data_IF_426125109294
#
_entry.id   IF_426125109294
#
_cell.length_a   1.000
_cell.length_b   1.000
_cell.length_c   1.000
_cell.angle_alpha   90.00
_cell.angle_beta   90.00
_cell.angle_gamma   90.00
#
_symmetry.space_group_name_H-M   'P 1'
#
loop_
_entity.id
_entity.type
_entity.pdbx_description
1 polymer ?
#
# COMPACT_ATOMS: atom_id res chain seq x y z
N UNK A 1 -11.65 0.66 -8.88
CA UNK A 1 -10.39 1.00 -7.67
C UNK A 1 -9.49 0.01 -8.63
N UNK A 2 -7.98 0.35 -8.25
CA UNK A 2 -6.79 -1.02 -8.27
C UNK A 2 -6.75 -1.91 -7.33
N UNK A 3 -7.10 -3.17 -7.48
CA UNK A 3 -6.42 -4.30 -6.01
C UNK A 3 -5.11 -3.83 -5.13
N UNK A 4 -4.74 -3.82 -3.80
CA UNK A 4 -3.83 -3.20 -3.46
C UNK A 4 -2.89 -4.44 -3.74
N UNK A 5 -1.59 -3.98 -3.88
CA UNK A 5 -0.54 -5.18 -4.01
C UNK A 5 -0.02 -5.39 -2.24
N UNK A 6 0.94 -6.03 -2.42
CA UNK A 6 1.93 -6.57 -1.15
C UNK A 6 2.39 -5.02 -0.41
N UNK A 7 2.94 -4.47 -1.09
CA UNK A 7 3.45 -3.08 -0.57
C UNK A 7 2.39 -2.45 0.02
N UNK A 8 1.63 -1.94 -0.48
CA UNK A 8 0.30 -0.81 -0.39
C UNK A 8 -0.56 -1.56 0.61
N UNK A 9 -0.64 -2.64 0.64
CA UNK A 9 -1.12 -3.41 1.83
C UNK A 9 -0.23 -3.36 3.28
N UNK A 10 1.24 -3.50 3.08
CA UNK A 10 2.03 -3.61 4.01
C UNK A 10 2.44 -1.74 4.45
N UNK A 11 2.64 -1.08 3.70
CA UNK A 11 2.06 0.52 4.04
C UNK A 11 1.12 0.92 4.81
N UNK A 12 0.27 0.60 4.26
CA UNK A 12 -1.06 0.83 5.14
C UNK A 12 -1.31 0.48 6.60
N UNK A 13 -0.54 -0.99 6.79
CA UNK A 13 -0.87 -1.62 8.27
C UNK A 13 0.65 -0.67 8.92
N UNK A 14 1.61 -0.36 8.60
CA UNK A 14 2.65 0.15 9.31
C UNK A 14 2.34 1.51 9.38
N UNK A 15 1.44 1.91 8.80
CA UNK A 15 0.92 3.93 8.84
C UNK A 15 -0.01 3.64 10.19
N UNK A 16 -0.58 2.96 10.58
CA UNK A 16 -1.35 2.98 11.62
C UNK A 16 -0.45 2.41 13.33
N UNK A 17 0.93 1.83 12.50
CA UNK A 17 1.87 1.38 13.63
C UNK A 17 2.37 2.91 14.16
N UNK A 18 2.03 3.81 12.83
CA UNK A 18 3.64 5.03 13.30
C UNK A 18 2.83 5.98 14.43
N UNK A 19 3.78 6.34 15.25
CA UNK A 19 3.00 7.20 16.71
C UNK A 19 2.40 8.45 16.19
N UNK A 20 1.37 8.50 16.80
CA UNK A 20 0.14 9.90 16.25
C UNK A 20 1.58 11.31 16.20
N UNK A 21 1.03 12.43 15.35
CA UNK A 21 1.89 13.56 15.46
C UNK A 21 1.55 14.53 16.74
N UNK A 22 2.21 14.90 17.63
CA UNK A 22 1.94 15.69 18.31
C UNK A 22 0.77 16.58 18.11
N UNK A 23 0.25 16.70 19.02
CA UNK A 23 -0.94 17.93 19.26
C UNK A 23 0.51 19.22 18.97
N UNK A 24 -0.26 20.31 18.02
CA UNK A 24 0.13 21.53 17.63
C UNK A 24 1.43 20.99 16.30
N UNK A 25 2.03 19.93 16.39
CA UNK A 25 2.88 20.17 15.36
C UNK A 25 2.21 19.58 13.90
N UNK A 26 2.70 19.84 12.62
CA UNK A 26 2.66 19.31 11.74
C UNK A 26 2.37 18.20 10.95
N UNK A 27 0.88 17.76 9.70
CA UNK A 27 1.36 16.36 9.74
C UNK A 27 2.65 15.88 9.25
N UNK A 28 2.97 14.47 9.59
CA UNK A 28 4.15 14.18 8.23
C UNK A 28 3.49 14.26 7.22
N UNK A 29 5.15 14.48 6.52
CA UNK A 29 4.67 14.49 4.69
C UNK A 29 4.61 12.79 4.56
N UNK A 30 3.56 13.06 3.54
CA UNK A 30 3.53 11.38 2.95
C UNK A 30 4.92 11.05 1.71
N UNK A 31 5.77 11.79 1.27
CA UNK A 31 6.94 11.51 0.99
C UNK A 31 8.02 10.49 2.65
N UNK A 32 8.28 11.34 3.36
CA UNK A 32 8.98 10.97 4.07
C UNK A 32 8.72 9.45 4.96
N UNK A 33 6.91 9.89 5.28
CA UNK A 33 6.64 8.17 5.76
C UNK A 33 6.37 7.26 5.31
N UNK A 34 6.55 7.55 3.68
CA UNK A 34 6.66 6.05 2.54
C UNK A 34 7.99 5.91 2.54
N UNK A 35 9.00 6.89 2.34
CA UNK A 35 10.77 6.48 2.60
C UNK A 35 10.71 6.01 3.78
N UNK A 36 10.45 6.03 4.88
CA UNK A 36 10.66 5.21 6.13
C UNK A 36 10.01 3.86 5.86
N UNK A 37 8.99 3.78 5.44
CA UNK A 37 8.30 2.40 5.55
C UNK A 37 9.15 1.49 4.71
N UNK A 38 9.46 2.23 3.00
CA UNK A 38 10.23 1.62 2.03
C UNK A 38 11.67 0.86 2.68
N UNK A 39 12.51 1.86 3.90
CA UNK A 39 13.58 1.04 4.28
C UNK A 39 13.35 -0.14 4.96
N UNK A 40 12.09 0.16 5.77
CA UNK A 40 11.43 -1.44 6.63
C UNK A 40 10.72 -2.46 5.82
N UNK A 41 10.60 -2.62 4.48
CA UNK A 41 10.20 -3.63 3.85
C UNK A 41 11.12 -4.11 3.57
N UNK A 42 12.01 -3.03 2.93
CA UNK A 42 13.57 -3.73 2.73
C UNK A 42 14.14 -4.61 3.45
N UNK A 43 14.20 -4.47 5.11
CA UNK A 43 14.88 -4.99 5.66
C UNK A 43 13.52 -6.04 6.40
N UNK A 44 12.57 -6.08 6.27
CA UNK A 44 11.57 -6.98 6.24
C UNK A 44 11.93 -8.35 6.27
N UNK A 45 11.37 -9.17 6.88
CA UNK A 45 11.77 -10.91 6.70
C UNK A 45 10.92 -11.23 5.69
N UNK A 46 11.67 -12.69 5.48
CA UNK A 46 11.17 -12.82 3.94
C UNK A 46 9.13 -13.61 4.41
N UNK A 47 9.26 -13.82 5.79
CA UNK A 47 8.45 -14.40 6.14
C UNK A 47 7.06 -13.53 5.82
N UNK A 48 7.08 -12.21 6.57
CA UNK A 48 6.40 -11.27 6.69
C UNK A 48 6.69 -10.49 4.74
N UNK A 49 7.03 -10.41 4.41
CA UNK A 49 7.02 -10.39 2.55
C UNK A 49 5.96 -11.43 2.11
N UNK A 50 6.19 -12.52 1.82
CA UNK A 50 5.43 -13.49 1.91
C UNK A 50 3.69 -13.48 1.98
N UNK A 51 3.59 -13.40 3.29
CA UNK A 51 2.58 -12.99 4.61
C UNK A 51 1.91 -12.00 3.26
N UNK A 52 2.18 -10.72 2.85
CA UNK A 52 1.56 -9.89 2.22
C UNK A 52 1.39 -9.93 0.94
N UNK A 53 2.27 -10.87 0.23
CA UNK A 53 2.42 -11.33 -1.25
C UNK A 53 0.83 -12.04 -1.18
N UNK A 54 0.79 -13.13 -0.10
CA UNK A 54 -0.34 -13.81 -0.01
C UNK A 54 -1.27 -13.02 0.10
N UNK A 55 -1.73 -12.07 0.89
CA UNK A 55 -2.97 -11.24 1.23
C UNK A 55 -3.53 -10.34 -0.38
N UNK A 56 -1.60 -10.14 -0.79
CA UNK A 56 -2.34 -9.56 -1.81
C UNK A 56 -2.77 -9.85 -3.12
N UNK A 57 -2.16 -11.55 -3.44
CA UNK A 57 -3.29 -12.34 -4.35
C UNK A 57 -4.57 -13.21 -3.74
N UNK A 58 -4.75 -12.92 -2.75
CA UNK A 58 -6.42 -13.18 -1.94
C UNK A 58 -7.21 -11.70 -2.52
N UNK A 59 -6.22 -10.68 -2.26
CA UNK A 59 -7.50 -9.28 -3.00
C UNK A 59 -7.39 -9.44 -4.14
N UNK A 60 -6.67 -9.16 -5.18
CA UNK A 60 -6.39 -9.37 -6.25
C UNK A 60 -7.33 -10.38 -6.84
N UNK A 61 -8.03 -12.10 -6.60
CA UNK A 61 -8.80 -13.14 -6.73
C UNK A 61 -9.92 -12.19 -6.20
N UNK A 62 -10.42 -11.54 -5.24
CA UNK A 62 -11.63 -11.18 -4.91
C UNK A 62 -11.98 -9.78 -5.65
N UNK A 63 -11.09 -8.88 -6.22
CA UNK A 63 -11.42 -8.18 -6.78
C UNK A 63 -11.61 -8.57 -8.52
N UNK A 64 -11.09 -9.62 -8.83
CA UNK A 64 -11.54 -10.30 -10.19
C UNK A 64 -12.67 -10.88 -10.33
N UNK A 65 -13.21 -11.42 -9.13
CA UNK A 65 -14.62 -12.40 -8.47
C UNK A 65 -15.83 -10.83 -8.79
N UNK A 66 -15.09 -9.57 -7.85
CA UNK A 66 -16.25 -8.62 -7.77
C UNK A 66 -16.13 -7.95 -9.23
N UNK A 67 -15.41 -7.80 -9.87
CA UNK A 67 -15.26 -7.18 -11.25
C UNK A 67 -14.60 -7.86 -12.59
N UNK A 68 -15.17 -8.85 -12.88
CA UNK A 68 -14.68 -9.48 -13.91
C UNK A 68 -14.69 -8.90 -15.43
N UNK A 69 -15.24 -7.51 -15.61
CA UNK A 69 -14.71 -6.93 -16.50
C UNK A 69 -13.82 -5.97 -16.27
N UNK A 70 -13.07 -5.90 -15.26
CA UNK A 70 -12.29 -4.97 -14.83
C UNK A 70 -11.14 -5.34 -15.47
N UNK A 71 -10.88 -3.34 -16.54
CA UNK A 71 -9.08 -3.53 -17.10
C UNK A 71 -9.19 -2.49 -16.55
N UNK A 72 -7.53 -2.53 -16.47
CA UNK A 72 -7.07 -0.94 -16.19
C UNK A 72 -6.74 -0.39 -17.10
N UNK A 73 -7.21 1.36 -16.87
CA UNK A 73 -6.95 2.24 -18.06
C UNK A 73 -6.65 3.22 -17.35
N UNK A 74 -4.93 3.42 -17.38
CA UNK A 74 -4.46 4.51 -16.92
C UNK A 74 -4.52 6.04 -18.05
N UNK A 75 -5.04 6.83 -16.75
CA UNK A 75 -5.22 7.91 -17.50
C UNK A 75 -4.13 8.81 -17.28
N UNK A 76 -3.30 9.28 -18.72
CA UNK A 76 -2.23 9.73 -18.97
C UNK A 76 -2.49 11.34 -18.61
N UNK A 77 -1.66 12.02 -18.01
CA UNK A 77 -1.45 13.20 -16.92
C UNK A 77 -1.91 14.67 -17.92
N UNK A 78 -1.86 14.45 -19.65
CA UNK A 78 -2.41 15.44 -20.22
C UNK A 78 -3.56 15.47 -20.21
N UNK A 79 -4.17 14.32 -19.68
CA UNK A 79 -6.06 14.17 -19.95
C UNK A 79 -6.57 14.18 -18.76
N UNK A 80 -5.81 15.05 -17.97
CA UNK A 80 -6.39 14.94 -16.65
C UNK A 80 -6.70 16.46 -16.23
#
# INVERSE_FOLDING_TARGET
PRPPNAWILYRSDKLKSLPPVPAGAPRRAQADVSREISLMWKNETEIVRSEYERRAELKKAQHQQLYPNYRYHPVSKAEK
#
